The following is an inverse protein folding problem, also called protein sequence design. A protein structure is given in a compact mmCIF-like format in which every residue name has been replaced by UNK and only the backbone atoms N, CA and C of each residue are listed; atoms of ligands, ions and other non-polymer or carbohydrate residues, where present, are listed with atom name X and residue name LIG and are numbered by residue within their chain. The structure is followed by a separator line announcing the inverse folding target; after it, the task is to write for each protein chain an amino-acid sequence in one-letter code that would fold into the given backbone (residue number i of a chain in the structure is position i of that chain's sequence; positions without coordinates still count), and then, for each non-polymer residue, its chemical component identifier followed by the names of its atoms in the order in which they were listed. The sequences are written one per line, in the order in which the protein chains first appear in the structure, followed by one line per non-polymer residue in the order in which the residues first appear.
data_IF_979546115505
#
_entry.id   IF_979546115505
#
_cell.length_a   1.000
_cell.length_b   1.000
_cell.length_c   1.000
_cell.angle_alpha   90.00
_cell.angle_beta   90.00
_cell.angle_gamma   90.00
#
_symmetry.space_group_name_H-M   'P 1'
#
loop_
_entity.id
_entity.type
_entity.pdbx_description
1 polymer ?
#
# COMPACT_ATOMS: atom_id res chain seq x y z
N UNK A 1 -11.28 29.01 14.84
CA UNK A 1 -10.69 27.76 15.02
C UNK A 1 -11.81 26.68 14.37
N UNK A 2 -11.16 26.29 12.99
CA UNK A 2 -12.59 25.66 12.14
C UNK A 2 -12.95 24.05 13.11
N UNK A 3 -14.63 23.83 13.55
CA UNK A 3 -14.74 23.05 13.92
C UNK A 3 -14.60 21.08 13.56
N UNK A 4 -13.25 21.49 12.56
CA UNK A 4 -12.90 19.72 11.81
C UNK A 4 -13.08 18.70 13.10
N UNK A 5 -13.95 17.55 12.52
CA UNK A 5 -13.94 16.37 13.31
C UNK A 5 -12.73 15.26 12.53
N UNK A 6 -12.02 14.20 14.02
CA UNK A 6 -11.27 13.20 12.78
C UNK A 6 -12.18 11.97 12.73
N UNK A 7 -12.56 11.22 11.17
CA UNK A 7 -13.67 10.17 11.69
C UNK A 7 -12.42 8.89 10.80
N UNK A 8 -11.77 9.07 10.96
CA UNK A 8 -10.66 7.92 9.80
C UNK A 8 -10.17 6.86 11.10
N UNK A 9 -9.35 6.01 10.33
CA UNK A 9 -9.55 5.60 8.91
C UNK A 9 -10.79 5.25 8.10
N UNK A 10 -11.29 5.39 7.06
CA UNK A 10 -12.12 4.77 6.29
C UNK A 10 -11.91 3.78 5.85
N UNK A 11 -11.10 2.41 6.40
CA UNK A 11 -10.66 1.34 5.92
C UNK A 11 -12.18 0.48 6.55
N UNK A 12 -12.14 -0.72 5.56
CA UNK A 12 -13.47 -1.20 5.91
C UNK A 12 -13.41 -2.24 7.35
N UNK A 13 -14.32 -2.56 8.30
CA UNK A 13 -14.64 -2.56 9.76
C UNK A 13 -13.61 -4.15 9.92
N UNK A 14 -13.79 -5.20 8.35
CA UNK A 14 -13.05 -6.61 8.66
C UNK A 14 -11.53 -6.63 8.68
N UNK A 15 -11.26 -5.48 8.53
CA UNK A 15 -9.48 -5.35 8.32
C UNK A 15 -9.04 -4.66 9.72
N UNK A 16 -10.50 -3.78 10.64
CA UNK A 16 -9.99 -3.05 11.66
C UNK A 16 -10.39 -3.55 12.96
N UNK A 17 -11.59 -3.10 13.35
CA UNK A 17 -12.65 -3.11 14.73
C UNK A 17 -13.57 -4.61 14.42
N UNK A 18 -13.47 -5.10 13.15
CA UNK A 18 -15.18 -5.81 12.86
C UNK A 18 -16.18 -5.59 13.48
N UNK A 19 -16.56 -4.64 13.63
CA UNK A 19 -17.74 -4.40 14.58
C UNK A 19 -18.90 -4.24 13.42
N UNK A 20 -18.66 -3.78 12.47
CA UNK A 20 -19.96 -3.61 11.07
C UNK A 20 -19.97 -5.18 10.62
N UNK A 21 -20.77 -6.00 10.46
CA UNK A 21 -21.14 -7.12 10.17
C UNK A 21 -20.72 -6.96 8.01
N UNK A 22 -20.13 -8.07 7.42
CA UNK A 22 -20.07 -7.71 5.90
C UNK A 22 -19.34 -6.65 5.43
N UNK A 23 -18.96 -5.69 6.03
CA UNK A 23 -17.81 -4.51 5.44
C UNK A 23 -16.44 -5.30 5.34
N UNK A 24 -16.45 -5.56 4.63
CA UNK A 24 -14.94 -6.38 3.84
C UNK A 24 -14.79 -6.05 2.63
N UNK A 25 -14.90 -4.96 2.47
CA UNK A 25 -14.89 -4.06 1.14
C UNK A 25 -15.14 -2.53 1.08
N UNK A 26 -15.20 -1.58 -0.40
CA UNK A 26 -15.61 -0.37 -0.11
C UNK A 26 -16.77 -0.73 -1.16
N UNK A 27 -17.88 -0.48 -0.69
CA UNK A 27 -19.18 -0.49 -1.72
C UNK A 27 -19.59 0.45 -2.66
N UNK A 28 -18.54 0.96 -3.04
CA UNK A 28 -18.78 1.53 -4.49
C UNK A 28 -18.07 1.02 -5.59
N UNK A 29 -16.74 0.07 -5.27
CA UNK A 29 -15.96 -0.66 -6.03
C UNK A 29 -17.16 -2.25 -6.13
N UNK A 30 -16.97 -2.75 -7.19
CA UNK A 30 -16.93 -4.08 -7.21
C UNK A 30 -16.08 -4.99 -6.58
N UNK A 31 -16.80 -5.00 -5.21
CA UNK A 31 -15.60 -6.08 -4.45
C UNK A 31 -15.72 -7.58 -5.18
N UNK A 32 -14.41 -7.99 -5.56
CA UNK A 32 -14.20 -8.93 -6.12
C UNK A 32 -13.15 -9.41 -5.43
N UNK A 33 -13.09 -11.06 -4.59
CA UNK A 33 -11.90 -11.68 -3.80
C UNK A 33 -10.51 -11.58 -4.98
N UNK A 34 -9.45 -11.95 -4.26
CA UNK A 34 -7.94 -11.84 -5.20
C UNK A 34 -8.29 -13.18 -5.69
N UNK A 35 -7.92 -12.85 -6.78
CA UNK A 35 -8.13 -14.30 -8.33
C UNK A 35 -7.58 -15.16 -7.37
N UNK A 36 -7.87 -16.81 -7.99
CA UNK A 36 -7.57 -18.06 -7.31
C UNK A 36 -5.62 -17.65 -8.07
N UNK A 37 -5.94 -17.27 -9.07
CA UNK A 37 -4.21 -17.32 -9.27
C UNK A 37 -3.32 -16.08 -8.54
N UNK A 38 -3.58 -14.98 -7.85
CA UNK A 38 -3.02 -14.64 -7.06
C UNK A 38 -2.97 -15.17 -5.40
N UNK A 39 -4.42 -15.61 -4.88
CA UNK A 39 -4.40 -16.51 -3.87
C UNK A 39 -3.27 -17.39 -3.62
N UNK A 40 -3.80 -18.42 -4.59
CA UNK A 40 -2.59 -19.85 -4.95
C UNK A 40 -0.91 -19.41 -4.91
N UNK A 41 -0.88 -18.12 -5.44
CA UNK A 41 0.43 -17.86 -5.93
C UNK A 41 1.13 -17.19 -4.72
N UNK A 42 0.32 -16.99 -3.53
CA UNK A 42 1.04 -16.12 -2.51
C UNK A 42 0.67 -17.01 -1.07
N UNK A 43 0.12 -18.29 -1.67
CA UNK A 43 0.20 -19.38 -0.35
C UNK A 43 1.50 -19.96 -0.39
N UNK A 44 2.12 -19.79 -1.64
CA UNK A 44 3.06 -20.58 -1.52
C UNK A 44 4.41 -19.58 -1.16
N UNK A 45 4.23 -19.05 -0.78
CA UNK A 45 5.47 -17.74 -0.52
C UNK A 45 5.67 -17.33 1.17
N UNK A 46 6.89 -17.47 1.93
CA UNK A 46 6.86 -17.23 2.96
C UNK A 46 6.49 -15.91 3.55
N UNK A 47 6.78 -16.06 4.48
CA UNK A 47 6.05 -14.98 5.60
C UNK A 47 7.10 -13.72 5.03
N UNK A 48 6.14 -12.57 4.49
CA UNK A 48 6.53 -11.47 4.53
C UNK A 48 7.98 -11.05 3.85
N UNK A 49 7.82 -11.87 2.43
CA UNK A 49 9.02 -12.15 1.30
C UNK A 49 8.45 -11.70 0.12
N UNK A 50 6.64 -11.23 0.03
CA UNK A 50 6.74 -10.58 -1.34
C UNK A 50 6.55 -9.28 -1.18
N UNK A 51 7.06 -8.48 -2.68
CA UNK A 51 6.89 -6.70 -2.24
C UNK A 51 5.56 -6.59 -3.41
N UNK A 52 4.66 -6.53 -2.77
CA UNK A 52 3.38 -5.80 -3.51
C UNK A 52 3.83 -4.18 -4.32
N UNK A 53 3.63 -4.00 -5.51
CA UNK A 53 3.64 -3.04 -6.10
C UNK A 53 1.99 -2.63 -6.75
N UNK A 54 1.90 -1.41 -6.39
CA UNK A 54 0.24 -0.80 -7.12
C UNK A 54 0.83 0.87 -7.10
N UNK A 55 0.79 1.33 -8.35
CA UNK A 55 0.79 3.13 -8.23
C UNK A 55 -0.37 3.48 -8.84
N UNK A 56 -1.64 3.00 -8.23
CA UNK A 56 -3.13 3.57 -8.47
C UNK A 56 -3.60 3.60 -9.66
N UNK A 57 -4.77 3.91 -9.88
CA UNK A 57 -5.81 4.02 -11.10
C UNK A 57 -5.10 4.48 -11.85
N UNK A 58 -5.28 6.08 -11.36
CA UNK A 58 -4.81 7.31 -12.26
C UNK A 58 -3.27 7.40 -12.89
N UNK A 59 -2.47 6.82 -11.96
CA UNK A 59 -1.11 6.68 -12.70
C UNK A 59 -1.28 6.16 -13.76
N UNK A 60 -0.19 7.03 -14.69
CA UNK A 60 0.61 6.11 -15.59
C UNK A 60 1.74 6.56 -15.87
N UNK A 61 2.54 5.23 -15.59
CA UNK A 61 3.86 5.44 -15.79
C UNK A 61 4.59 5.37 -17.34
N UNK A 62 5.54 6.41 -17.40
CA UNK A 62 6.48 6.03 -18.97
C UNK A 62 7.24 4.95 -19.28
N UNK A 63 7.22 5.00 -20.11
CA UNK A 63 7.72 3.21 -20.35
C UNK A 63 9.35 3.16 -19.88
N UNK A 64 10.03 4.46 -19.67
CA UNK A 64 11.34 4.30 -19.06
C UNK A 64 11.33 4.41 -17.56
N UNK A 65 10.04 4.86 -17.15
CA UNK A 65 10.04 4.45 -15.74
C UNK A 65 9.93 2.60 -15.31
N UNK A 66 9.46 2.35 -15.90
CA UNK A 66 8.27 0.81 -15.62
C UNK A 66 9.78 0.16 -16.19
N UNK A 67 10.51 0.38 -17.40
CA UNK A 67 12.02 -0.04 -17.34
C UNK A 67 12.44 -0.13 -16.26
N UNK A 68 13.06 0.85 -15.69
CA UNK A 68 14.03 1.22 -14.12
C UNK A 68 13.54 0.01 -13.29
N UNK A 69 12.15 -0.05 -12.92
CA UNK A 69 11.43 -0.67 -11.96
C UNK A 69 11.54 -1.82 -12.21
N UNK A 70 11.31 -2.58 -13.45
CA UNK A 70 11.55 -3.65 -13.96
C UNK A 70 13.09 -4.60 -13.15
N UNK A 71 13.81 -3.65 -14.20
CA UNK A 71 15.43 -3.99 -13.66
C UNK A 71 15.49 -4.13 -12.03
N UNK A 72 15.24 -3.03 -11.15
CA UNK A 72 15.35 -3.46 -10.09
C UNK A 72 14.71 -4.32 -9.24
N UNK A 73 13.33 -5.26 -9.62
CA UNK A 73 12.86 -5.93 -9.53
C UNK A 73 13.63 -7.59 -9.89
N UNK A 74 14.16 -7.44 -10.78
CA UNK A 74 15.14 -8.65 -11.21
C UNK A 74 16.24 -9.00 -10.98
N UNK A 75 16.65 -7.87 -9.81
CA UNK A 75 17.71 -7.48 -9.18
C UNK A 75 17.90 -7.96 -7.85
N UNK A 76 16.39 -7.69 -7.10
CA UNK A 76 16.24 -8.17 -5.46
C UNK A 76 16.14 -9.67 -5.68
N UNK A 77 16.04 -10.07 -4.34
CA UNK A 77 15.98 -11.50 -3.81
C UNK A 77 14.79 -11.86 -3.89
N UNK A 78 13.83 -10.78 -3.12
CA UNK A 78 12.32 -10.71 -2.93
C UNK A 78 11.83 -11.17 -3.95
N UNK A 79 10.62 -12.17 -3.67
CA UNK A 79 9.17 -12.58 -4.55
C UNK A 79 8.53 -10.93 -4.60
N UNK A 80 7.46 -10.75 -6.07
CA UNK A 80 7.05 -9.77 -6.29
C UNK A 80 5.77 -9.77 -6.70
N UNK A 81 5.00 -9.34 -6.24
CA UNK A 81 3.43 -9.11 -7.44
C UNK A 81 3.05 -7.79 -7.99
N UNK A 82 3.00 -7.59 -9.02
CA UNK A 82 3.40 -6.16 -9.75
C UNK A 82 1.80 -6.26 -10.54
N UNK A 83 1.09 -4.57 -9.93
CA UNK A 83 -0.34 -4.62 -10.55
C UNK A 83 0.36 -3.60 -11.64
N UNK A 84 -0.08 -4.14 -12.71
CA UNK A 84 0.24 -3.11 -14.11
C UNK A 84 -0.85 -3.29 -15.02
N UNK A 85 -2.11 -2.12 -15.45
CA UNK A 85 -3.14 -1.85 -15.98
C UNK A 85 -2.74 -2.73 -17.82
N UNK A 86 -4.01 -3.39 -18.26
CA UNK A 86 -3.85 -4.02 -19.60
C UNK A 86 -3.08 -2.71 -20.75
N UNK A 87 -3.46 -2.03 -20.22
CA UNK A 87 -3.00 -0.78 -21.08
C UNK A 87 -2.08 0.01 -21.15
N UNK A 88 -1.00 -0.60 -20.23
CA UNK A 88 0.31 -0.08 -19.56
C UNK A 88 1.14 -1.78 -19.52
N UNK A 89 0.61 -2.48 -20.07
CA UNK A 89 1.54 -3.81 -20.16
C UNK A 89 2.40 -3.23 -21.51
N UNK A 90 2.39 -3.61 -22.35
CA UNK A 90 2.69 -2.79 -23.58
C UNK A 90 4.35 -1.92 -23.39
N UNK A 91 4.60 -1.39 -21.99
CA UNK A 91 5.14 -0.48 -21.91
C UNK A 91 6.73 -1.32 -21.03
N UNK A 92 5.83 -2.73 -20.75
CA UNK A 92 7.00 -3.53 -20.21
C UNK A 92 8.65 -4.13 -20.98
N UNK A 93 9.64 -3.91 -20.29
CA UNK A 93 10.92 -4.59 -20.92
C UNK A 93 10.06 -5.86 -21.77
N UNK A 94 11.02 -6.11 -22.98
CA UNK A 94 10.62 -7.29 -23.62
C UNK A 94 11.32 -8.58 -22.87
N UNK A 95 10.46 -9.50 -22.72
CA UNK A 95 11.11 -10.60 -22.05
C UNK A 95 11.46 -10.56 -20.12
N UNK A 96 10.36 -9.91 -19.76
CA UNK A 96 10.47 -9.20 -18.47
C UNK A 96 9.74 -10.66 -17.80
N UNK A 97 8.54 -10.38 -18.09
CA UNK A 97 7.43 -11.39 -17.35
C UNK A 97 8.12 -13.08 -17.66
N UNK A 98 8.70 -13.31 -18.68
CA UNK A 98 9.08 -14.73 -18.78
C UNK A 98 10.30 -14.80 -17.94
N UNK A 99 11.80 -13.77 -18.24
CA UNK A 99 12.54 -14.08 -17.26
C UNK A 99 12.57 -13.82 -15.47
N UNK A 100 11.29 -13.49 -15.02
CA UNK A 100 10.65 -13.42 -13.81
C UNK A 100 9.67 -14.19 -13.66
N UNK A 101 9.49 -15.48 -14.10
CA UNK A 101 8.88 -16.83 -14.15
C UNK A 101 9.07 -17.32 -13.20
N UNK A 102 7.88 -18.05 -11.85
CA UNK A 102 8.31 -18.29 -10.56
C UNK A 102 8.59 -17.29 -9.09
N UNK A 103 9.48 -16.16 -9.86
CA UNK A 103 9.69 -15.27 -8.33
C UNK A 103 9.09 -13.74 -8.96
N UNK A 104 8.09 -13.27 -10.03
CA UNK A 104 7.47 -12.10 -10.22
C UNK A 104 6.37 -13.04 -10.43
N UNK A 105 5.19 -12.14 -9.65
CA UNK A 105 3.53 -12.44 -10.61
C UNK A 105 3.38 -10.86 -10.97
N UNK A 106 2.73 -11.08 -12.15
CA UNK A 106 2.35 -9.64 -12.92
C UNK A 106 0.53 -9.42 -13.15
N UNK A 107 -0.42 -9.15 -12.54
CA UNK A 107 -1.55 -8.72 -13.05
C UNK A 107 -2.11 -7.60 -13.40
N UNK A 108 -3.57 -7.68 -13.76
CA UNK A 108 -4.13 -6.35 -14.58
C UNK A 108 -4.41 -5.43 -13.11
N UNK A 109 -5.56 -6.16 -12.14
CA UNK A 109 -5.90 -6.00 -11.12
C UNK A 109 -5.96 -7.11 -9.87
N UNK A 110 -5.65 -6.25 -8.56
CA UNK A 110 -6.37 -7.25 -7.65
C UNK A 110 -6.90 -6.76 -6.45
N UNK A 111 -7.46 -7.05 -5.58
CA UNK A 111 -8.13 -6.50 -4.23
C UNK A 111 -6.97 -5.72 -3.47
N UNK A 112 -6.76 -4.89 -3.61
CA UNK A 112 -5.78 -4.60 -2.83
C UNK A 112 -5.76 -4.39 -1.44
N UNK A 113 -6.93 -4.46 -0.61
CA UNK A 113 -7.03 -4.48 1.08
C UNK A 113 -6.44 -6.35 1.13
N UNK A 114 -7.18 -7.26 0.51
CA UNK A 114 -7.12 -8.44 0.73
C UNK A 114 -5.06 -8.96 0.43
N UNK A 115 -4.53 -7.84 -0.53
CA UNK A 115 -3.24 -7.84 -0.98
C UNK A 115 -2.67 -8.01 0.41
N UNK A 116 -2.59 -6.24 0.97
CA UNK A 116 -1.91 -5.99 2.04
C UNK A 116 -2.65 -7.05 3.55
N UNK A 117 -3.47 -7.42 3.71
CA UNK A 117 -3.86 -8.05 4.82
C UNK A 117 -3.23 -9.53 4.54
N UNK A 118 -2.28 -10.02 3.29
CA UNK A 118 -2.01 -11.40 3.37
C UNK A 118 -0.44 -11.31 3.94
N UNK A 119 -0.38 -12.74 4.50
CA UNK A 119 0.56 -12.41 5.42
C UNK A 119 2.15 -12.52 4.93
N UNK A 120 2.28 -12.68 3.28
CA UNK A 120 3.28 -13.29 2.57
C UNK A 120 3.50 -11.83 2.31
N UNK A 121 3.32 -10.58 2.63
CA UNK A 121 3.45 -9.48 1.82
C UNK A 121 4.22 -8.37 2.81
N UNK A 122 5.31 -8.22 2.50
CA UNK A 122 6.47 -7.90 3.25
C UNK A 122 6.87 -6.39 2.94
N UNK A 123 6.35 -5.83 2.19
CA UNK A 123 6.42 -3.88 1.50
C UNK A 123 5.81 -3.56 0.71
N UNK A 124 5.22 -2.82 0.71
CA UNK A 124 4.19 -2.37 -0.23
C UNK A 124 4.99 -0.96 -0.79
N UNK A 125 5.27 -1.08 -2.35
CA UNK A 125 5.66 0.06 -3.32
C UNK A 125 4.30 0.98 -3.91
N UNK A 126 4.42 1.67 -3.05
CA UNK A 126 3.15 2.73 -3.31
C UNK A 126 3.53 3.67 -4.46
N UNK A 127 2.10 4.40 -4.97
CA UNK A 127 2.38 6.23 -5.34
C UNK A 127 1.68 7.00 -4.01
N UNK A 128 2.18 6.57 -3.19
CA UNK A 128 1.64 7.59 -1.57
C UNK A 128 0.20 8.07 -1.93
N UNK A 129 -0.93 7.76 -2.66
CA UNK A 129 -1.83 8.15 -2.58
C UNK A 129 -2.77 8.19 -1.40
N UNK A 130 -3.27 9.36 -1.00
CA UNK A 130 -3.96 9.27 0.65
C UNK A 130 -4.67 7.90 1.03
N UNK A 131 -5.30 7.43 0.30
CA UNK A 131 -6.61 5.96 0.34
C UNK A 131 -5.52 5.10 0.53
N UNK A 132 -4.52 4.48 -0.25
CA UNK A 132 -3.16 3.93 -0.10
C UNK A 132 -2.99 3.76 0.87
N UNK A 133 -2.09 5.00 1.21
CA UNK A 133 -1.34 5.11 1.88
C UNK A 133 -1.87 4.85 3.90
N UNK A 134 -3.41 5.19 3.95
CA UNK A 134 -3.93 4.47 4.82
C UNK A 134 -4.34 3.32 5.35
N UNK A 135 -4.54 2.44 3.75
CA UNK A 135 -4.56 1.07 3.76
C UNK A 135 -3.29 0.43 4.13
N UNK A 136 -2.49 1.30 3.72
CA UNK A 136 -0.85 0.78 4.47
C UNK A 136 -0.35 0.66 5.88
N UNK A 137 -0.58 1.94 6.80
CA UNK A 137 -0.72 1.80 7.54
C UNK A 137 -1.67 1.44 8.49
N UNK A 138 -3.03 0.91 8.31
CA UNK A 138 -3.75 0.18 8.66
C UNK A 138 -4.04 -1.80 8.82
N UNK A 139 -3.04 -1.61 7.79
CA UNK A 139 -2.53 -3.31 7.85
C UNK A 139 -1.63 -3.80 8.03
N UNK A 140 -0.12 -2.45 8.74
CA UNK A 140 0.78 -2.65 9.32
C UNK A 140 2.13 -3.03 8.34
N UNK A 141 2.00 -2.54 6.86
CA UNK A 141 2.61 -2.70 6.20
C UNK A 141 3.58 -1.59 5.75
N UNK A 142 5.14 -2.23 5.60
CA UNK A 142 6.35 -1.30 5.33
C UNK A 142 5.92 -0.59 4.04
N UNK A 143 6.26 0.66 3.73
CA UNK A 143 6.52 1.26 2.43
C UNK A 143 7.38 1.72 1.72
N UNK A 144 7.56 1.66 0.40
CA UNK A 144 8.35 2.20 -0.45
C UNK A 144 7.33 3.39 -0.96
N UNK A 145 7.71 4.18 -0.73
CA UNK A 145 6.66 5.55 -1.69
C UNK A 145 7.73 5.80 -2.85
N UNK A 146 7.15 5.93 -3.85
CA UNK A 146 7.17 6.29 -4.92
C UNK A 146 6.15 7.00 -5.66
N UNK A 147 6.20 8.74 -4.72
CA UNK A 147 4.56 9.82 -5.22
C UNK A 147 4.72 10.49 -6.63
N UNK A 148 3.62 11.10 -7.25
CA UNK A 148 3.90 11.14 -9.10
C UNK A 148 3.02 12.65 -8.59
N UNK A 149 1.98 12.79 -8.10
CA UNK A 149 1.29 13.85 -8.48
C UNK A 149 0.59 14.21 -7.32
N UNK A 150 0.29 15.66 -6.94
CA UNK A 150 -0.97 16.02 -5.78
C UNK A 150 0.12 15.86 -4.83
N UNK A 151 -0.90 15.56 -3.11
CA UNK A 151 -0.52 14.98 -2.24
C UNK A 151 0.50 14.39 -1.94
N UNK A 152 0.59 13.35 -2.86
CA UNK A 152 1.55 12.24 -2.61
C UNK A 152 2.61 12.36 -1.97
N UNK A 153 3.17 13.53 -2.99
CA UNK A 153 4.35 13.98 -2.16
C UNK A 153 4.65 14.16 -0.98
N UNK A 154 3.81 14.79 -0.53
CA UNK A 154 3.27 15.16 1.16
C UNK A 154 2.89 13.80 1.91
N UNK A 155 2.30 13.16 1.57
CA UNK A 155 2.22 11.63 2.04
C UNK A 155 3.60 11.01 2.06
N UNK A 156 3.94 10.79 1.08
CA UNK A 156 5.38 9.95 0.99
C UNK A 156 6.19 10.83 2.26
N UNK A 157 6.32 12.24 2.37
CA UNK A 157 7.32 12.81 3.63
C UNK A 157 6.88 12.42 4.77
N UNK A 158 5.67 12.13 4.97
CA UNK A 158 4.96 11.44 6.15
C UNK A 158 5.17 9.76 6.28
N UNK A 159 5.03 9.11 5.68
CA UNK A 159 5.34 7.35 5.25
C UNK A 159 6.63 7.66 5.89
N UNK A 160 8.13 8.15 5.41
CA UNK A 160 9.47 8.41 5.93
C UNK A 160 9.57 9.22 6.88
N UNK A 161 9.03 10.70 7.26
CA UNK A 161 10.08 11.06 7.97
C UNK A 161 9.05 11.34 9.41
N UNK A 162 7.75 11.35 9.26
CA UNK A 162 6.58 11.84 10.61
C UNK A 162 6.30 9.88 11.51
N UNK A 163 5.62 8.90 10.30
CA UNK A 163 5.33 7.99 10.53
C UNK A 163 6.54 6.86 11.06
N UNK A 164 8.12 7.14 10.36
CA UNK A 164 8.46 6.25 10.09
C UNK A 164 8.31 4.85 9.34
N UNK A 165 7.46 4.56 8.88
CA UNK A 165 6.83 3.67 8.24
C UNK A 165 7.49 2.95 7.05
N UNK A 166 8.62 3.64 6.50
CA UNK A 166 8.80 3.61 4.98
C UNK A 166 10.33 4.33 4.69
N UNK A 167 10.22 4.75 3.43
CA UNK A 167 11.36 5.36 2.97
C UNK A 167 10.54 5.42 1.65
N UNK A 168 11.35 7.29 1.25
CA UNK A 168 10.70 7.40 -0.17
C UNK A 168 11.69 7.40 -1.50
N UNK A 169 11.27 6.76 -2.33
CA UNK A 169 12.27 6.76 -3.47
C UNK A 169 12.49 7.93 -4.09
N UNK A 170 13.79 8.58 -4.34
CA UNK A 170 14.49 9.91 -5.18
C UNK A 170 13.94 9.38 -6.08
N UNK A 171 13.59 10.78 -7.36
CA UNK A 171 13.90 10.91 -8.37
C UNK A 171 15.12 11.51 -9.01
N UNK A 172 15.26 11.32 -10.05
CA UNK A 172 16.74 11.87 -10.83
C UNK A 172 16.17 13.39 -11.14
N UNK A 173 17.26 13.96 -12.10
CA UNK A 173 16.97 15.66 -12.42
C UNK A 173 16.18 15.36 -13.98
N UNK A 174 14.91 14.23 -14.49
CA UNK A 174 14.32 13.52 -15.01
C UNK A 174 13.36 12.91 -14.90
N UNK A 175 13.24 13.26 -13.31
CA UNK A 175 11.52 12.78 -12.77
C UNK A 175 11.37 11.55 -13.02
N UNK A 176 12.78 10.57 -13.02
CA UNK A 176 13.21 9.16 -13.03
C UNK A 176 13.51 8.39 -11.73
N UNK A 177 12.61 7.69 -10.87
CA UNK A 177 13.38 7.10 -9.90
C UNK A 177 14.67 5.87 -10.67
N UNK A 178 15.75 5.68 -10.31
CA UNK A 178 16.46 5.02 -11.59
C UNK A 178 16.26 3.66 -10.29
N UNK A 179 16.93 2.48 -11.15
CA UNK A 179 16.72 1.11 -10.95
C UNK A 179 17.97 0.94 -9.40
N UNK A 180 18.96 1.58 -9.20
CA UNK A 180 19.58 1.84 -8.35
C UNK A 180 19.19 2.16 -6.53
N UNK A 181 18.63 3.29 -7.12
CA UNK A 181 17.61 4.04 -5.74
C UNK A 181 16.21 3.07 -5.12
N UNK A 182 15.38 2.49 -6.05
CA UNK A 182 14.53 1.54 -5.95
C UNK A 182 15.34 0.38 -5.56
N UNK A 183 16.00 0.24 -5.84
CA UNK A 183 16.90 -1.61 -5.47
C UNK A 183 16.93 -0.96 -3.94
N UNK A 184 18.39 0.17 -3.77
CA UNK A 184 18.53 0.45 -2.25
C UNK A 184 16.99 0.58 -1.40
N UNK A 185 15.44 1.27 -1.44
CA UNK A 185 14.87 1.45 -0.92
C UNK A 185 14.09 0.00 -0.58
N UNK A 186 13.86 -0.43 -1.82
CA UNK A 186 13.21 -1.85 -1.54
C UNK A 186 14.42 -3.10 -0.60
N UNK A 187 15.72 -2.25 -0.43
CA UNK A 187 16.62 -3.65 0.13
C UNK A 187 16.32 -2.59 1.67
N UNK A 188 16.51 -1.26 1.87
CA UNK A 188 16.55 -0.83 3.12
C UNK A 188 15.10 -1.47 3.74
N UNK A 189 13.59 -1.18 3.27
CA UNK A 189 12.85 -1.41 3.70
C UNK A 189 12.17 -3.47 3.83
N UNK A 190 12.65 -3.36 3.71
CA UNK A 190 13.00 -5.51 3.03
C UNK A 190 14.30 -6.01 4.25
N UNK A 191 15.29 -5.63 4.16
CA UNK A 191 16.36 -6.35 5.17
C UNK A 191 17.58 -5.53 5.53
N UNK A 192 17.38 -3.99 5.49
CA UNK A 192 18.10 -3.40 5.57
C UNK A 192 18.58 -2.80 7.37
N UNK A 193 19.26 -1.97 7.81
CA UNK A 193 19.24 -1.43 8.98
C UNK A 193 17.94 -0.86 9.51
N UNK A 194 17.56 -0.39 8.49
CA UNK A 194 16.06 0.47 9.12
C UNK A 194 14.66 -0.53 9.01
N UNK A 195 15.10 -1.39 8.95
CA UNK A 195 14.11 -2.90 8.55
C UNK A 195 12.91 -2.67 9.91
N UNK A 196 13.86 -3.18 11.03
CA UNK A 196 13.38 -3.76 11.64
C UNK A 196 12.75 -2.62 12.81
N UNK A 197 13.10 -0.64 12.62
CA UNK A 197 12.20 -0.13 13.10
C UNK A 197 11.37 -0.03 12.41
N UNK A 198 11.13 0.04 11.13
CA UNK A 198 10.15 0.61 10.36
C UNK A 198 9.12 -0.60 10.67
N UNK A 199 8.99 -1.68 10.41
CA UNK A 199 8.53 -2.74 10.87
C UNK A 199 8.13 -2.57 12.26
N UNK A 200 8.57 -2.35 12.83
CA UNK A 200 8.06 -1.92 14.55
C UNK A 200 6.92 -0.77 14.43
N UNK A 201 7.34 0.50 13.92
CA UNK A 201 6.24 1.45 13.58
C UNK A 201 5.45 1.12 12.38
N UNK A 202 5.75 0.36 11.54
CA UNK A 202 4.31 -0.37 11.24
C UNK A 202 2.94 -0.99 11.92
N UNK A 203 3.65 -1.70 12.42
CA UNK A 203 2.62 -2.57 13.64
C UNK A 203 2.10 -1.73 14.72
N UNK A 204 2.85 -0.69 15.13
CA UNK A 204 2.40 0.59 15.92
C UNK A 204 1.25 1.10 15.11
N UNK A 205 1.07 1.56 13.95
CA UNK A 205 0.38 2.82 13.62
C UNK A 205 -0.90 1.30 13.03
N UNK A 206 -0.79 0.21 12.66
CA UNK A 206 -1.61 -0.73 12.59
C UNK A 206 -2.67 -0.53 14.02
N UNK A 207 -2.26 -0.61 15.31
CA UNK A 207 -2.87 -1.12 16.28
C UNK A 207 -3.35 0.33 16.70
N UNK A 208 -2.85 1.60 16.25
CA UNK A 208 -3.54 2.83 16.71
C UNK A 208 -4.79 2.81 15.88
N UNK A 209 -4.63 3.07 14.39
CA UNK A 209 -5.97 2.56 13.77
C UNK A 209 -6.90 2.40 14.28
N UNK A 210 -6.56 0.84 14.50
CA UNK A 210 -7.94 -0.18 15.13
C UNK A 210 -8.34 0.61 16.18
N UNK A 211 -7.81 1.06 17.21
CA UNK A 211 -8.10 1.87 18.16
C UNK A 211 -8.61 3.29 17.84
N UNK A 212 -8.29 3.53 17.17
CA UNK A 212 -9.14 5.11 17.24
C UNK A 212 -10.66 5.00 16.57
N UNK A 213 -10.95 3.57 15.90
CA UNK A 213 -12.13 3.37 15.12
C UNK A 213 -12.75 2.72 16.13
N UNK A 214 -12.17 1.07 16.98
CA UNK A 214 -13.06 0.70 18.12
C UNK A 214 -13.56 1.23 19.04
N UNK A 215 -14.85 0.66 19.29
CA UNK A 215 -15.72 1.00 20.49
C UNK A 215 -14.86 2.13 21.74
N UNK A 216 -15.38 3.49 21.95
CA UNK A 216 -14.94 4.34 22.69
C UNK A 216 -13.64 5.24 22.53
N UNK A 217 -13.41 4.56 20.73
CA UNK A 217 -11.69 5.18 20.06
C UNK A 217 -12.25 6.60 19.53
N UNK A 218 -11.15 7.22 19.61
CA UNK A 218 -11.26 8.82 19.05
C UNK A 218 -12.00 9.05 17.76
N UNK A 219 -12.17 8.37 17.30
CA UNK A 219 -13.14 8.55 15.74
C UNK A 219 -14.65 7.94 16.13
N UNK A 220 -14.57 6.97 16.70
CA UNK A 220 -15.64 6.18 17.08
C UNK A 220 -17.03 7.41 18.10
N UNK A 221 -16.38 8.03 18.90
CA UNK A 221 -16.37 9.05 19.88
C UNK A 221 -16.89 10.23 18.84
N UNK A 222 -16.13 10.91 17.73
CA UNK A 222 -16.31 11.88 17.20
C UNK A 222 -18.10 11.19 16.10
N UNK A 223 -18.03 10.24 15.43
CA UNK A 223 -19.14 9.98 15.30
C UNK A 223 -19.98 9.54 15.54
N UNK A 224 -19.98 9.49 16.73
CA UNK A 224 -21.18 9.02 17.74
C UNK A 224 -22.03 10.83 18.20
N UNK A 225 -20.80 11.58 18.71
CA UNK A 225 -21.10 13.13 18.74
C UNK A 225 -21.72 13.57 17.64
N UNK A 226 -21.23 13.43 16.39
CA UNK A 226 -22.37 13.57 14.62
C UNK A 226 -23.26 12.86 14.76
N UNK A 227 -23.69 11.99 15.22
CA UNK A 227 -24.68 11.33 14.86
C UNK A 227 -25.66 11.62 16.03
N UNK A 228 -25.30 11.84 17.24
CA UNK A 228 -26.40 12.49 18.27
C UNK A 228 -26.78 13.69 18.23
N UNK A 229 -25.83 14.85 17.75
CA UNK A 229 -26.54 16.44 17.19
C UNK A 229 -27.25 15.76 15.76
N UNK A 230 -26.98 15.16 15.32
CA UNK A 230 -28.30 14.71 13.89
C UNK A 230 -29.50 14.90 14.38
N UNK A 231 -29.80 13.84 15.53
CA UNK A 231 -30.87 12.94 16.05
C UNK A 231 -31.52 14.16 16.90
N UNK A 232 -30.81 14.62 17.66
CA UNK A 232 -31.10 16.24 18.66
C UNK A 232 -31.78 17.58 17.49
N UNK A 233 -31.26 17.16 16.21
CA UNK A 233 -32.42 18.49 15.41
C UNK A 233 -33.47 18.21 14.79
N UNK A 234 -33.61 16.45 14.37
CA UNK A 234 -34.71 16.37 14.14
C UNK A 234 -35.47 16.33 15.19
#
# INVERSE_FOLDING_TARGET
MWPAKLIGPMVPSAYLDNRIEEDKGYGASLWKPLSEQCSTWLKTKPNKSVIYISVGSMVQLTSKQMEEMAWALMCTNSYFLWVVRETERNKLPAGFIDSTKGKGLIVSWCNQLEMLAHQAIGCFVTHCGWNSTIEGLSLGVPMVGMPQWSDQMTDAKFIEDVWGVGVRAKEDEFGIVRREELLYCLKQVMEGERNEEIKMNARKWKELAKVAIDEGGSSDTCINEFVGKLKSAA
#
